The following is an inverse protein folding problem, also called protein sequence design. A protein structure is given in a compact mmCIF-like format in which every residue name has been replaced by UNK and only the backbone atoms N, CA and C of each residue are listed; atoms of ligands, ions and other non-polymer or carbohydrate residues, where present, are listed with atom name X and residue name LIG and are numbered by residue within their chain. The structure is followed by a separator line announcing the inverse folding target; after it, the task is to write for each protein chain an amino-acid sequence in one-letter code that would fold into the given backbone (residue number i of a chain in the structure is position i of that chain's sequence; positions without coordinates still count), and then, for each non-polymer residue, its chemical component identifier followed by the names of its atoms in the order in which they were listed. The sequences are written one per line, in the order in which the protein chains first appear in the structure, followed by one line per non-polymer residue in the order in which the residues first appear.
data_IF_241906446778
#
_entry.id   IF_241906446778
#
_cell.length_a   1.000
_cell.length_b   1.000
_cell.length_c   1.000
_cell.angle_alpha   90.00
_cell.angle_beta   90.00
_cell.angle_gamma   90.00
#
_symmetry.space_group_name_H-M   'P 1'
#
loop_
_entity.id
_entity.type
_entity.pdbx_description
1 polymer ?
#
# COMPACT_ATOMS: atom_id res chain seq x y z
N UNK A 1 0.06 -17.31 -18.06
CA UNK A 1 1.10 -15.76 -17.34
C UNK A 1 1.12 -15.10 -18.43
N UNK A 2 0.20 -13.83 -18.12
CA UNK A 2 0.48 -12.34 -18.71
C UNK A 2 1.35 -12.25 -19.16
N UNK A 3 2.05 -12.06 -20.57
CA UNK A 3 3.68 -11.65 -21.16
C UNK A 3 3.50 -10.32 -20.48
N UNK A 4 2.46 -9.49 -20.10
CA UNK A 4 3.05 -8.03 -18.86
C UNK A 4 3.50 -7.81 -18.04
N UNK A 5 3.25 -8.65 -17.11
CA UNK A 5 3.78 -8.57 -15.15
C UNK A 5 5.15 -9.05 -15.76
N UNK A 6 5.62 -10.13 -16.39
CA UNK A 6 7.35 -10.78 -16.53
C UNK A 6 7.76 -9.81 -17.02
N UNK A 7 7.62 -8.79 -17.46
CA UNK A 7 8.26 -7.63 -18.33
C UNK A 7 8.54 -6.70 -16.91
N UNK A 8 7.94 -6.28 -16.39
CA UNK A 8 7.70 -5.84 -15.28
C UNK A 8 9.03 -6.29 -14.06
N UNK A 9 8.83 -7.50 -13.97
CA UNK A 9 10.31 -8.15 -13.16
C UNK A 9 11.70 -8.25 -13.93
N UNK A 10 11.64 -8.09 -15.33
CA UNK A 10 12.73 -8.39 -16.09
C UNK A 10 13.50 -7.02 -16.01
N UNK A 11 12.91 -6.04 -16.21
CA UNK A 11 13.49 -4.52 -16.17
C UNK A 11 14.43 -3.97 -14.69
N UNK A 12 13.96 -4.64 -13.68
CA UNK A 12 14.50 -4.54 -12.32
C UNK A 12 15.83 -5.26 -12.27
N UNK A 13 16.31 -5.70 -13.01
CA UNK A 13 18.03 -6.88 -13.03
C UNK A 13 19.07 -5.93 -13.41
N UNK A 14 18.61 -4.58 -13.48
CA UNK A 14 19.85 -3.48 -14.07
C UNK A 14 19.99 -2.52 -12.86
N UNK A 15 19.36 -2.85 -11.72
CA UNK A 15 19.97 -1.64 -10.94
C UNK A 15 20.51 -2.81 -9.16
N UNK A 16 21.74 -3.45 -9.77
CA UNK A 16 22.30 -3.98 -8.29
C UNK A 16 23.64 -3.27 -8.53
N UNK A 17 24.34 -1.91 -7.91
CA UNK A 17 25.73 -2.18 -7.12
C UNK A 17 25.05 -0.46 -5.89
N UNK A 18 25.39 -1.24 -4.72
CA UNK A 18 25.94 -0.59 -3.93
C UNK A 18 24.65 0.48 -3.24
N UNK A 19 24.44 0.36 -2.13
CA UNK A 19 25.03 0.84 -0.64
C UNK A 19 24.47 -0.10 0.53
N UNK A 20 25.10 -1.12 0.75
CA UNK A 20 25.07 -1.96 2.57
C UNK A 20 26.23 -0.22 3.11
N UNK A 21 25.92 0.26 4.13
CA UNK A 21 26.40 0.50 5.33
C UNK A 21 26.77 2.23 5.46
N UNK A 22 25.68 3.13 6.37
CA UNK A 22 26.11 3.11 7.85
C UNK A 22 25.52 4.10 8.61
N UNK A 23 25.47 3.50 9.93
CA UNK A 23 25.54 3.96 11.35
C UNK A 23 24.33 4.91 12.08
N UNK A 24 24.19 4.56 13.48
CA UNK A 24 23.63 4.84 14.20
C UNK A 24 23.87 6.15 14.48
N UNK A 25 22.87 7.56 14.85
CA UNK A 25 23.34 8.48 15.91
C UNK A 25 22.05 8.65 16.94
N UNK A 26 22.13 8.12 18.25
CA UNK A 26 21.66 8.59 19.35
C UNK A 26 21.41 10.38 19.38
N UNK A 27 20.21 10.67 19.87
CA UNK A 27 20.11 11.90 20.28
C UNK A 27 18.85 11.96 21.15
N UNK A 28 18.87 12.21 22.31
CA UNK A 28 18.02 12.78 23.87
C UNK A 28 17.26 14.12 23.12
N UNK A 29 16.41 13.98 23.67
CA UNK A 29 15.37 15.33 24.05
C UNK A 29 13.68 15.35 23.45
N UNK A 30 12.95 16.38 23.89
CA UNK A 30 12.63 16.75 25.23
C UNK A 30 11.69 15.37 25.80
N UNK A 31 11.82 15.66 27.17
CA UNK A 31 10.42 14.74 28.16
C UNK A 31 8.80 15.33 27.84
N UNK A 32 8.29 14.96 27.30
CA UNK A 32 6.88 15.58 27.49
C UNK A 32 5.44 14.62 28.27
N UNK A 33 5.59 14.33 29.21
CA UNK A 33 4.73 14.12 30.35
C UNK A 33 3.47 14.60 29.74
N UNK A 34 2.41 13.96 28.80
CA UNK A 34 1.08 13.76 28.98
C UNK A 34 0.40 12.45 27.88
N UNK A 35 -0.05 11.50 28.69
CA UNK A 35 -0.54 10.92 27.85
C UNK A 35 -1.99 10.77 27.43
N UNK A 36 -1.77 10.82 25.50
CA UNK A 36 -3.40 10.42 25.26
C UNK A 36 -2.93 10.74 23.58
N UNK A 37 -2.28 10.08 22.85
CA UNK A 37 -2.75 9.69 21.34
C UNK A 37 -3.88 8.94 21.23
N UNK A 38 -5.08 9.26 21.17
CA UNK A 38 -6.25 7.88 20.81
C UNK A 38 -5.71 6.84 20.36
N UNK A 39 -6.05 5.78 20.58
CA UNK A 39 -5.35 4.37 20.33
C UNK A 39 -5.74 4.17 18.83
N UNK A 40 -4.46 4.10 18.28
CA UNK A 40 -3.62 4.60 16.58
C UNK A 40 -4.74 3.68 15.92
N UNK A 41 -5.88 4.79 16.02
CA UNK A 41 -6.91 4.20 14.85
C UNK A 41 -6.28 4.00 13.45
N UNK A 42 -5.68 3.03 13.01
CA UNK A 42 -5.52 2.64 11.72
C UNK A 42 -6.06 3.28 11.07
N UNK A 43 -5.82 4.11 9.99
CA UNK A 43 -6.63 4.74 9.24
C UNK A 43 -7.55 4.47 8.16
N UNK A 44 -7.68 3.18 7.70
CA UNK A 44 -8.63 2.52 6.98
C UNK A 44 -9.68 1.94 8.30
N UNK A 45 -9.03 1.52 9.22
CA UNK A 45 -10.28 1.02 10.65
C UNK A 45 -11.13 1.79 10.06
N UNK A 46 -12.49 0.93 10.20
CA UNK A 46 -13.70 1.68 10.24
C UNK A 46 -14.00 1.90 8.86
N UNK A 47 -12.69 2.51 7.80
CA UNK A 47 -13.25 3.09 6.62
C UNK A 47 -14.56 2.78 5.78
N UNK A 48 -15.41 3.68 5.16
CA UNK A 48 -15.97 3.54 3.88
C UNK A 48 -15.20 2.39 2.84
N UNK A 49 -13.94 2.46 3.00
CA UNK A 49 -13.45 1.99 2.02
C UNK A 49 -12.96 0.45 2.42
N UNK A 50 -13.07 0.06 3.11
CA UNK A 50 -12.71 -1.36 4.06
C UNK A 50 -13.74 -2.34 2.98
N UNK A 51 -13.13 -3.06 2.42
CA UNK A 51 -13.51 -4.29 1.53
C UNK A 51 -12.95 -4.93 0.54
N UNK A 52 -13.50 -5.47 -0.72
CA UNK A 52 -12.33 -6.10 -2.00
C UNK A 52 -12.24 -5.37 -2.68
N UNK A 53 -11.42 -5.03 -3.66
CA UNK A 53 -11.59 -3.92 -4.85
C UNK A 53 -11.15 -5.00 -5.96
N UNK A 54 -11.41 -4.50 -6.98
CA UNK A 54 -11.05 -5.29 -8.49
C UNK A 54 -11.21 -4.59 -9.52
N UNK A 55 -9.95 -4.55 -10.22
CA UNK A 55 -9.55 -3.91 -11.45
C UNK A 55 -11.32 -3.78 -12.28
N UNK A 56 -11.47 -2.73 -12.48
CA UNK A 56 -12.85 -2.36 -13.71
C UNK A 56 -12.95 -3.30 -14.78
N UNK A 57 -11.55 -3.25 -15.62
CA UNK A 57 -11.61 -3.93 -16.61
C UNK A 57 -11.63 -5.31 -16.82
N UNK A 58 -10.89 -6.25 -15.93
CA UNK A 58 -10.42 -7.53 -16.14
C UNK A 58 -11.41 -8.22 -15.10
N UNK A 59 -11.81 -7.54 -13.82
CA UNK A 59 -12.33 -8.06 -12.72
C UNK A 59 -11.93 -9.13 -11.94
N UNK A 60 -10.50 -8.65 -11.79
CA UNK A 60 -9.33 -9.00 -10.91
C UNK A 60 -9.27 -8.51 -9.66
N UNK A 61 -9.68 -9.24 -8.63
CA UNK A 61 -8.94 -8.78 -7.19
C UNK A 61 -7.39 -8.09 -7.15
N UNK A 62 -7.46 -7.01 -6.70
CA UNK A 62 -6.15 -6.27 -6.68
C UNK A 62 -5.87 -5.61 -5.01
N UNK A 63 -6.86 -5.37 -4.83
CA UNK A 63 -6.39 -5.48 -3.23
C UNK A 63 -7.54 -5.27 -2.16
N UNK A 64 -7.12 -5.61 -1.02
CA UNK A 64 -7.88 -6.08 0.10
C UNK A 64 -7.94 -5.22 1.42
N UNK A 65 -8.54 -4.10 1.61
CA UNK A 65 -8.46 -3.95 2.63
C UNK A 65 -9.24 -4.06 4.25
N UNK A 66 -8.75 -4.34 5.10
CA UNK A 66 -9.38 -5.62 6.11
C UNK A 66 -9.84 -4.19 6.89
N UNK A 67 -10.56 -5.02 8.02
CA UNK A 67 -11.56 -4.45 9.12
C UNK A 67 -10.42 -3.71 10.15
N UNK A 68 -9.50 -4.27 10.24
CA UNK A 68 -8.28 -4.07 11.11
C UNK A 68 -7.07 -2.50 10.16
N UNK A 69 -7.61 -2.21 9.10
CA UNK A 69 -6.87 -1.30 8.32
C UNK A 69 -6.03 -1.28 7.76
N UNK A 70 -5.49 -3.40 7.41
CA UNK A 70 -4.57 -3.48 6.69
C UNK A 70 -4.84 -3.39 5.84
N UNK A 71 -4.04 -3.92 4.53
CA UNK A 71 -3.85 -3.78 3.14
C UNK A 71 -3.33 -4.64 2.32
N UNK A 72 -4.27 -5.67 1.68
CA UNK A 72 -3.27 -6.72 0.63
C UNK A 72 -3.26 -6.38 -0.76
N UNK A 73 -1.65 -6.53 -0.96
CA UNK A 73 -1.77 -6.47 -2.69
C UNK A 73 -2.12 -8.13 -3.16
N UNK A 74 -3.22 -8.11 -4.13
CA UNK A 74 -3.52 -9.38 -4.88
C UNK A 74 -3.05 -9.15 -6.35
N UNK A 75 -2.88 -10.54 -6.81
CA UNK A 75 -2.84 -11.18 -8.07
C UNK A 75 -4.01 -12.13 -7.85
N UNK A 76 -5.01 -11.86 -8.28
CA UNK A 76 -6.68 -12.80 -8.47
C UNK A 76 -6.94 -12.96 -7.13
N UNK A 77 -6.63 -14.15 -6.34
CA UNK A 77 -6.84 -14.93 -5.13
C UNK A 77 -5.21 -14.82 -3.88
N UNK A 78 -4.36 -14.84 -5.01
CA UNK A 78 -3.15 -14.84 -4.03
C UNK A 78 -2.95 -13.37 -3.67
N UNK A 79 -2.39 -13.52 -2.34
CA UNK A 79 -1.81 -11.90 -1.60
C UNK A 79 -0.33 -12.06 -1.77
N UNK A 80 0.09 -11.33 -2.47
CA UNK A 80 1.77 -10.83 -3.04
C UNK A 80 2.56 -10.61 -1.70
N UNK A 81 1.66 -8.88 -1.30
CA UNK A 81 2.57 -8.56 -0.04
C UNK A 81 0.84 -7.89 0.41
N UNK A 82 1.52 -7.77 2.34
CA UNK A 82 0.46 -6.76 2.57
C UNK A 82 0.94 -6.03 3.90
N UNK A 83 0.32 -5.31 4.13
CA UNK A 83 0.89 -3.84 4.86
C UNK A 83 0.25 -4.05 6.01
N UNK A 84 0.62 -3.18 7.65
CA UNK A 84 -0.19 -3.12 8.62
C UNK A 84 -0.71 -1.78 8.44
N UNK A 85 -1.95 -1.63 8.52
CA UNK A 85 -2.90 -0.33 8.84
C UNK A 85 -2.06 0.72 9.19
N UNK A 86 -1.01 0.31 10.44
CA UNK A 86 0.05 1.31 10.76
C UNK A 86 0.56 2.25 9.76
N UNK A 87 1.10 1.69 9.15
CA UNK A 87 1.71 1.59 7.83
C UNK A 87 1.42 2.46 6.43
N UNK A 88 0.23 2.55 6.80
CA UNK A 88 -0.51 3.23 5.72
C UNK A 88 -0.54 4.73 6.70
N UNK A 89 -0.27 5.72 5.44
CA UNK A 89 -0.15 7.32 5.22
C UNK A 89 -1.07 7.47 4.56
N UNK A 90 -2.29 8.29 5.35
CA UNK A 90 -3.79 8.85 4.83
C UNK A 90 -3.09 10.78 4.52
N UNK A 91 -3.38 10.89 3.11
CA UNK A 91 -3.75 12.26 2.46
C UNK A 91 -4.26 12.72 2.04
N UNK A 92 -5.05 13.41 3.10
CA UNK A 92 -6.57 14.12 3.23
C UNK A 92 -7.56 13.14 3.33
N UNK A 93 -8.86 12.93 3.17
CA UNK A 93 -10.01 12.18 3.32
C UNK A 93 -10.05 10.55 2.32
N UNK A 94 -9.58 10.40 1.27
CA UNK A 94 -9.52 9.97 -0.16
C UNK A 94 -8.07 9.43 -0.57
N UNK A 95 -7.19 9.92 0.06
CA UNK A 95 -5.73 8.87 -0.25
C UNK A 95 -5.42 8.35 0.46
N UNK A 96 -4.45 7.74 0.27
CA UNK A 96 -3.88 6.44 0.87
C UNK A 96 -2.92 6.13 0.24
N UNK A 97 -1.54 6.42 0.74
CA UNK A 97 -0.28 5.30 0.29
C UNK A 97 0.66 4.26 1.50
N UNK A 98 0.57 3.64 0.58
CA UNK A 98 1.10 2.10 1.59
C UNK A 98 2.24 1.44 0.33
N UNK A 99 3.47 1.48 1.64
CA UNK A 99 4.74 1.00 1.21
C UNK A 99 4.69 -0.72 1.02
N UNK A 100 4.75 -1.53 0.22
CA UNK A 100 4.54 -2.94 0.64
C UNK A 100 6.05 -3.71 -0.03
N UNK A 101 6.40 -4.17 0.88
CA UNK A 101 7.96 -5.41 0.85
C UNK A 101 7.78 -6.44 0.69
N UNK A 102 8.53 -7.05 -0.11
CA UNK A 102 8.68 -8.57 -0.76
C UNK A 102 10.36 -8.79 -1.13
N UNK A 103 10.79 -9.52 -0.52
CA UNK A 103 12.06 -10.35 -0.64
C UNK A 103 13.38 -9.04 -1.01
N UNK A 104 12.94 -7.92 -0.07
CA UNK A 104 14.05 -6.66 -0.16
C UNK A 104 13.37 -6.18 -1.28
N UNK A 105 12.66 -6.42 -1.82
CA UNK A 105 12.20 -5.24 -3.04
C UNK A 105 10.76 -4.40 -3.05
N UNK A 106 10.64 -3.13 -2.67
CA UNK A 106 9.27 -2.30 -1.94
C UNK A 106 8.56 -1.42 -3.34
N UNK A 107 7.40 -1.86 -3.14
CA UNK A 107 6.62 -0.91 -4.10
C UNK A 107 5.54 0.18 -3.20
N UNK A 108 5.73 1.84 -3.38
CA UNK A 108 4.86 2.18 -3.08
C UNK A 108 3.46 2.42 -3.63
N UNK A 109 1.90 1.96 -3.35
CA UNK A 109 0.65 2.21 -3.90
C UNK A 109 0.15 3.38 -3.57
N UNK A 110 -0.41 3.75 -4.64
CA UNK A 110 -1.58 5.39 -3.93
C UNK A 110 -2.98 4.70 -4.04
N UNK A 111 -3.51 4.64 -3.13
CA UNK A 111 -5.08 4.61 -3.69
C UNK A 111 -6.03 5.86 -3.18
N UNK A 112 -6.60 6.45 -4.82
CA UNK A 112 -7.85 7.55 -4.76
C UNK A 112 -8.85 7.39 -5.01
N UNK A 113 -9.77 7.46 -3.57
CA UNK A 113 -11.05 7.08 -3.40
C UNK A 113 -12.05 8.31 -4.13
N UNK A 114 -12.65 7.85 -5.34
CA UNK A 114 -13.56 8.97 -5.61
C UNK A 114 -14.54 9.30 -4.73
N UNK A 115 -15.78 7.78 -4.24
CA UNK A 115 -16.19 7.37 -3.46
C UNK A 115 -16.18 6.00 -2.56
N UNK A 116 -17.27 5.25 -1.76
CA UNK A 116 -17.18 4.21 -1.29
C UNK A 116 -17.36 2.88 -2.56
N UNK A 117 -17.20 3.25 -3.49
CA UNK A 117 -17.41 1.62 -4.12
C UNK A 117 -16.46 2.16 -6.03
N UNK A 118 -16.04 3.38 -5.63
CA UNK A 118 -15.32 3.46 -7.31
C UNK A 118 -14.11 4.28 -6.40
N UNK A 119 -12.96 3.92 -7.30
CA UNK A 119 -11.06 4.67 -6.81
C UNK A 119 -10.20 4.23 -8.00
N UNK A 120 -9.25 4.76 -7.51
CA UNK A 120 -8.10 4.44 -8.83
C UNK A 120 -6.53 3.90 -8.09
N UNK A 121 -6.06 3.21 -8.08
CA UNK A 121 -4.70 2.26 -7.67
C UNK A 121 -3.37 3.09 -8.62
N UNK A 122 -2.38 3.91 -8.17
CA UNK A 122 -1.30 3.94 -9.06
C UNK A 122 -0.33 2.58 -8.50
N UNK A 123 0.13 1.85 -9.68
CA UNK A 123 1.00 0.77 -8.95
C UNK A 123 2.42 1.17 -9.03
N UNK A 124 2.84 2.17 -10.15
CA UNK A 124 3.82 2.54 -10.60
C UNK A 124 3.73 4.12 -10.88
N UNK A 125 4.91 4.79 -11.15
CA UNK A 125 4.63 6.31 -11.71
C UNK A 125 3.64 6.49 -12.95
N UNK A 126 3.43 5.42 -14.03
CA UNK A 126 2.64 5.52 -14.63
C UNK A 126 1.79 4.50 -15.47
N UNK A 127 1.27 3.75 -14.18
CA UNK A 127 -0.02 2.79 -14.34
C UNK A 127 -0.44 2.80 -13.31
N UNK A 128 -1.99 3.38 -13.09
CA UNK A 128 -3.21 4.07 -12.66
C UNK A 128 -4.42 2.80 -13.41
N UNK A 129 -4.66 1.96 -12.77
CA UNK A 129 -5.95 1.36 -12.76
C UNK A 129 -6.90 1.99 -11.77
N UNK A 130 -8.23 1.98 -12.50
CA UNK A 130 -9.47 2.17 -12.33
C UNK A 130 -10.39 0.79 -11.48
N UNK A 131 -10.24 0.86 -9.88
CA UNK A 131 -10.89 -0.06 -9.01
C UNK A 131 -12.31 0.29 -8.67
N UNK A 132 -12.86 -1.22 -8.56
CA UNK A 132 -14.68 -1.15 -7.91
C UNK A 132 -14.60 -1.72 -6.92
N UNK A 133 -15.19 -1.57 -5.88
CA UNK A 133 -15.51 -2.46 -4.58
C UNK A 133 -16.84 -3.36 -4.60
N UNK A 134 -16.63 -4.18 -4.69
CA UNK A 134 -17.66 -5.59 -4.45
C UNK A 134 -17.92 -6.59 -3.47
#
# INVERSE_FOLDING_TARGET
MSKKLLTIFSIILIFFAMSCNNKSTDSKGPDYTDPIDPPASRPLKDSQYVGKWYEEISNDRVIEIKQDGSIDLLDQTKVLASVSGTDVIKEGDAVFKATFSKEGQTAEIVLTFTNSTTGSMLLDKNNTITIVKK
#
